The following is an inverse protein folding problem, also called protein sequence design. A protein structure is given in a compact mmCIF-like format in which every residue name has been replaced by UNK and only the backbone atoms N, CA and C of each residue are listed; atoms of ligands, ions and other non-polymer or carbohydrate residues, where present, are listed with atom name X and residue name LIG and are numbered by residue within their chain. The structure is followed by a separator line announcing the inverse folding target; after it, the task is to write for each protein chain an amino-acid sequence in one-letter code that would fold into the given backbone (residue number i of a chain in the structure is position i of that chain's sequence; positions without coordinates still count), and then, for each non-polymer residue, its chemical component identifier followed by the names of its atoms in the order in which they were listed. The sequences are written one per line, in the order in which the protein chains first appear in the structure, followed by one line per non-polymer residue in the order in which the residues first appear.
data_IF_310231031687
#
_entry.id   IF_310231031687
#
_cell.length_a   1.000
_cell.length_b   1.000
_cell.length_c   1.000
_cell.angle_alpha   90.00
_cell.angle_beta   90.00
_cell.angle_gamma   90.00
#
_symmetry.space_group_name_H-M   'P 1'
#
loop_
_entity.id
_entity.type
_entity.pdbx_description
1 polymer ?
#
# COMPACT_ATOMS: atom_id res chain seq x y z
N UNK A 1 64.73 77.87 -19.80
CA UNK A 1 63.50 78.00 -19.08
C UNK A 1 62.29 78.31 -19.40
N UNK A 2 61.67 77.01 -19.57
CA UNK A 2 59.94 76.99 -19.21
C UNK A 2 59.83 75.64 -19.04
N UNK A 3 59.48 74.99 -17.89
CA UNK A 3 58.83 73.30 -17.90
C UNK A 3 57.35 73.76 -17.86
N UNK A 4 56.54 72.96 -18.99
CA UNK A 4 55.32 72.83 -18.55
C UNK A 4 55.63 71.65 -18.55
N UNK A 5 54.25 71.80 -17.27
CA UNK A 5 54.12 70.63 -16.24
C UNK A 5 52.82 70.32 -16.44
N UNK A 6 52.73 68.81 -17.01
CA UNK A 6 51.48 68.44 -17.24
C UNK A 6 50.66 67.64 -16.02
N UNK A 7 49.59 68.40 -15.32
CA UNK A 7 48.99 67.91 -14.57
C UNK A 7 47.75 67.09 -14.75
N UNK A 8 48.09 65.44 -14.75
CA UNK A 8 47.37 64.28 -14.63
C UNK A 8 46.53 64.79 -13.66
N UNK A 9 45.48 65.25 -14.00
CA UNK A 9 44.31 64.86 -12.89
C UNK A 9 43.60 63.12 -12.98
N UNK A 10 43.89 62.44 -11.98
CA UNK A 10 43.20 60.77 -11.70
C UNK A 10 42.19 61.56 -10.84
N UNK A 11 41.02 61.38 -11.46
CA UNK A 11 39.97 61.01 -11.17
C UNK A 11 39.47 59.76 -9.71
N UNK A 12 39.62 60.38 -9.09
CA UNK A 12 39.27 59.75 -7.58
C UNK A 12 37.85 58.81 -8.22
N UNK A 13 38.18 57.39 -8.72
CA UNK A 13 37.21 56.31 -8.54
C UNK A 13 36.82 56.67 -7.24
N UNK A 14 35.16 57.03 -6.89
CA UNK A 14 34.13 56.89 -5.61
C UNK A 14 33.63 55.51 -5.96
N UNK A 15 34.50 55.26 -4.89
CA UNK A 15 33.57 53.80 -4.61
C UNK A 15 32.77 53.81 -3.70
N UNK A 16 31.40 54.49 -4.19
CA UNK A 16 30.62 54.37 -3.23
C UNK A 16 30.69 52.85 -2.36
N UNK A 17 30.75 52.97 -1.56
CA UNK A 17 30.28 51.63 -0.32
C UNK A 17 29.08 51.59 -0.16
N UNK A 18 28.99 50.27 -1.83
CA UNK A 18 27.91 49.65 -1.50
C UNK A 18 27.20 48.85 -0.14
N UNK A 19 26.04 48.58 0.35
CA UNK A 19 26.25 48.26 1.81
C UNK A 19 26.76 46.78 1.25
N UNK A 20 26.77 46.39 2.70
CA UNK A 20 27.44 45.04 2.57
C UNK A 20 26.35 43.90 1.93
N UNK A 21 25.21 43.87 2.18
CA UNK A 21 24.37 43.01 1.28
C UNK A 21 23.98 43.50 -0.37
N UNK A 22 24.30 44.23 -0.94
CA UNK A 22 24.94 44.99 -2.48
C UNK A 22 26.45 44.18 -3.09
N UNK A 23 27.48 43.96 -1.84
CA UNK A 23 28.33 43.45 -2.27
C UNK A 23 28.18 42.10 -2.05
N UNK A 24 27.11 41.04 -1.38
CA UNK A 24 26.75 40.01 -1.51
C UNK A 24 25.56 39.73 -2.43
N UNK A 25 25.09 40.27 -2.76
CA UNK A 25 24.38 39.95 -4.21
C UNK A 25 24.90 40.39 -5.46
N UNK A 26 26.06 41.23 -5.30
CA UNK A 26 27.25 41.49 -6.78
C UNK A 26 27.79 40.30 -6.97
N UNK A 27 27.84 39.19 -5.40
CA UNK A 27 28.96 38.66 -5.40
C UNK A 27 28.75 37.27 -6.67
N UNK A 28 29.79 36.40 -6.71
CA UNK A 28 29.17 35.54 -7.61
C UNK A 28 28.35 34.44 -6.85
N UNK A 29 28.40 34.20 -6.02
CA UNK A 29 27.35 33.18 -4.87
C UNK A 29 25.74 34.30 -5.07
N UNK A 30 25.70 35.41 -5.22
CA UNK A 30 24.43 36.13 -5.31
C UNK A 30 24.04 35.99 -6.67
N UNK A 31 24.74 35.99 -8.01
CA UNK A 31 24.26 36.34 -9.11
C UNK A 31 24.08 34.65 -9.37
N UNK A 32 24.79 33.72 -9.00
CA UNK A 32 24.50 32.46 -9.23
C UNK A 32 23.10 31.99 -8.47
N UNK A 33 23.12 32.52 -7.37
CA UNK A 33 21.46 32.03 -6.62
C UNK A 33 20.36 32.86 -7.38
N UNK A 34 21.22 34.13 -7.74
CA UNK A 34 19.48 35.16 -8.95
C UNK A 34 19.66 34.16 -9.52
N UNK A 35 19.99 33.90 -10.53
CA UNK A 35 20.38 33.40 -11.56
C UNK A 35 19.45 31.85 -11.46
N UNK A 36 20.08 31.27 -10.60
CA UNK A 36 18.99 29.86 -10.38
C UNK A 36 17.61 29.75 -9.99
N UNK A 37 17.37 30.90 -9.17
CA UNK A 37 15.60 31.40 -8.65
C UNK A 37 15.44 31.82 -10.24
N UNK A 38 15.95 32.83 -11.02
CA UNK A 38 15.43 32.93 -12.27
C UNK A 38 14.86 31.43 -12.96
N UNK A 39 15.82 30.38 -12.76
CA UNK A 39 15.53 29.48 -13.89
C UNK A 39 14.48 28.59 -13.32
N UNK A 40 14.55 28.54 -11.86
CA UNK A 40 13.24 27.56 -11.31
C UNK A 40 11.66 28.80 -11.02
N UNK A 41 11.73 30.07 -11.52
CA UNK A 41 10.64 30.68 -11.92
C UNK A 41 10.27 30.60 -12.77
N UNK A 42 11.09 30.40 -14.13
CA UNK A 42 10.71 29.69 -15.38
C UNK A 42 9.85 29.17 -15.34
N UNK A 43 10.95 27.81 -15.01
CA UNK A 43 10.24 26.63 -15.09
C UNK A 43 8.66 26.42 -14.42
N UNK A 44 8.57 27.14 -13.34
CA UNK A 44 7.11 26.98 -12.62
C UNK A 44 6.27 27.61 -13.83
N UNK A 45 6.62 28.89 -14.27
CA UNK A 45 5.88 29.26 -15.19
C UNK A 45 5.33 28.59 -16.35
N UNK A 46 6.48 27.89 -17.13
CA UNK A 46 6.52 26.95 -17.82
C UNK A 46 5.90 25.79 -17.80
N UNK A 47 5.59 25.37 -16.55
CA UNK A 47 4.65 23.95 -15.45
C UNK A 47 3.28 24.64 -15.85
N UNK A 48 2.97 25.93 -15.40
CA UNK A 48 1.46 26.40 -15.34
C UNK A 48 1.20 26.73 -16.92
N UNK A 49 1.65 27.41 -17.90
CA UNK A 49 1.37 27.65 -18.83
C UNK A 49 0.94 26.03 -19.86
N UNK A 50 2.16 25.37 -19.66
CA UNK A 50 1.76 23.73 -20.16
C UNK A 50 0.84 22.63 -19.47
N UNK A 51 0.04 22.88 -18.18
CA UNK A 51 -1.04 22.64 -17.85
C UNK A 51 -1.93 22.89 -18.43
N UNK A 52 -2.05 24.24 -19.07
CA UNK A 52 -3.51 24.67 -19.74
C UNK A 52 -3.19 24.46 -21.11
N UNK A 53 -2.14 24.43 -21.70
CA UNK A 53 -2.00 23.85 -23.12
C UNK A 53 -2.50 22.50 -23.32
N UNK A 54 -2.27 21.37 -22.25
CA UNK A 54 -2.27 19.78 -22.64
C UNK A 54 -3.01 19.41 -21.58
N UNK A 55 -4.19 19.52 -20.75
CA UNK A 55 -4.88 19.08 -19.46
C UNK A 55 -5.08 17.76 -19.11
N UNK A 56 -5.21 17.21 -20.31
CA UNK A 56 -4.88 15.39 -20.23
C UNK A 56 -3.46 15.03 -19.67
N UNK A 57 -2.74 15.66 -20.15
CA UNK A 57 -1.26 15.26 -19.76
C UNK A 57 -0.73 15.91 -18.49
N UNK A 58 -0.87 16.79 -18.12
CA UNK A 58 -1.48 17.73 -17.15
C UNK A 58 -1.52 16.85 -15.99
N UNK A 59 -3.29 16.35 -15.63
CA UNK A 59 -3.96 15.75 -14.65
C UNK A 59 -3.32 14.39 -14.87
N UNK A 60 -2.67 13.55 -15.85
CA UNK A 60 -2.13 12.66 -15.48
C UNK A 60 -0.51 12.39 -14.64
N UNK A 61 -0.15 13.79 -14.73
CA UNK A 61 1.29 13.66 -14.08
C UNK A 61 0.58 14.27 -12.32
N UNK A 62 -0.27 14.77 -12.25
CA UNK A 62 -0.48 15.16 -11.41
C UNK A 62 -1.61 13.82 -10.34
N UNK A 63 -2.12 13.02 -11.22
CA UNK A 63 -2.31 12.10 -10.26
C UNK A 63 -1.94 10.89 -10.12
N UNK A 64 -0.42 10.69 -11.36
CA UNK A 64 0.52 10.15 -10.86
C UNK A 64 1.43 10.56 -9.25
N UNK A 65 1.52 11.73 -9.23
CA UNK A 65 2.43 12.33 -8.42
C UNK A 65 1.57 12.32 -6.82
N UNK A 66 0.50 12.40 -6.81
CA UNK A 66 -0.84 12.23 -6.01
C UNK A 66 -0.86 10.82 -5.66
N UNK A 67 -0.75 10.17 -6.43
CA UNK A 67 -0.94 8.73 -5.83
C UNK A 67 0.31 7.97 -5.53
N UNK A 68 0.82 8.44 -6.19
CA UNK A 68 2.39 7.89 -5.36
C UNK A 68 2.68 8.43 -4.10
N UNK A 69 2.27 9.54 -4.15
CA UNK A 69 2.37 10.28 -2.54
C UNK A 69 1.29 9.84 -1.44
N UNK A 70 0.01 9.36 -2.18
CA UNK A 70 -0.84 8.86 -1.11
C UNK A 70 -0.50 7.24 -0.92
N UNK A 71 0.12 6.78 -2.18
CA UNK A 71 0.51 5.28 -1.49
C UNK A 71 1.73 5.20 -0.45
N UNK A 72 2.15 6.03 -0.64
CA UNK A 72 3.68 6.51 0.38
C UNK A 72 3.34 6.55 2.04
N UNK A 73 2.15 7.46 1.98
CA UNK A 73 1.50 8.42 3.13
C UNK A 73 0.51 7.04 3.98
N UNK A 74 0.22 6.22 2.74
CA UNK A 74 -0.79 4.72 3.56
C UNK A 74 0.04 3.85 3.41
N UNK A 75 1.47 3.68 3.35
CA UNK A 75 2.08 2.80 3.03
C UNK A 75 2.23 1.90 4.38
N UNK A 76 2.02 0.67 4.46
CA UNK A 76 2.07 0.09 6.30
C UNK A 76 2.91 -0.40 6.29
N UNK A 77 3.28 -0.09 7.98
CA UNK A 77 4.33 -0.33 8.74
C UNK A 77 4.34 -1.35 9.36
N UNK A 78 5.68 -1.76 10.31
CA UNK A 78 5.91 -2.82 10.59
C UNK A 78 4.85 -3.28 11.99
N UNK A 79 4.43 -2.24 12.47
CA UNK A 79 3.31 -2.10 13.54
C UNK A 79 2.08 -3.06 13.22
N UNK A 80 1.83 -1.55 12.09
CA UNK A 80 0.44 -2.70 11.09
C UNK A 80 0.31 -4.13 10.85
N UNK A 81 1.55 -4.73 10.59
CA UNK A 81 1.67 -6.07 10.36
C UNK A 81 1.76 -7.06 11.63
N UNK A 82 1.96 -6.07 12.79
CA UNK A 82 1.91 -7.43 13.71
C UNK A 82 0.44 -6.95 14.45
N UNK A 83 -0.44 -6.12 14.70
CA UNK A 83 -1.71 -5.48 14.81
C UNK A 83 -2.31 -6.75 13.38
N UNK A 84 -2.43 -6.42 12.40
CA UNK A 84 -2.79 -7.49 11.63
C UNK A 84 -2.98 -9.38 11.72
N UNK A 85 -2.13 -9.38 12.07
CA UNK A 85 -1.67 -10.52 12.67
C UNK A 85 -2.45 -11.46 14.12
N UNK A 86 -2.35 -10.23 14.82
CA UNK A 86 -3.37 -10.51 16.11
C UNK A 86 -4.64 -9.99 16.00
N UNK A 87 -4.70 -9.24 15.08
CA UNK A 87 -6.87 -9.17 14.57
C UNK A 87 -6.87 -10.49 13.79
N UNK A 88 -6.77 -11.17 12.81
CA UNK A 88 -7.16 -12.38 12.23
C UNK A 88 -6.68 -13.53 12.90
N UNK A 89 -5.73 -13.62 14.26
CA UNK A 89 -5.63 -14.48 14.83
C UNK A 89 -6.84 -14.73 15.89
N UNK A 90 -7.48 -13.36 16.44
CA UNK A 90 -8.46 -13.31 17.20
C UNK A 90 -9.59 -13.97 16.18
N UNK A 91 -10.32 -13.19 14.98
CA UNK A 91 -11.08 -13.72 14.35
C UNK A 91 -11.00 -15.46 13.58
N UNK A 92 -9.90 -15.84 13.69
CA UNK A 92 -9.95 -17.44 13.72
C UNK A 92 -10.00 -18.29 15.05
N UNK A 93 -9.56 -17.61 16.08
CA UNK A 93 -10.02 -18.23 17.34
C UNK A 93 -11.43 -17.93 17.90
N UNK A 94 -12.32 -17.20 17.15
CA UNK A 94 -13.83 -17.15 17.94
C UNK A 94 -14.17 -18.48 16.77
N UNK A 95 -13.97 -19.22 15.46
CA UNK A 95 -14.52 -20.13 14.83
C UNK A 95 -13.89 -21.62 15.30
N UNK A 96 -14.48 -22.91 15.46
CA UNK A 96 -14.64 -23.76 16.04
C UNK A 96 -13.45 -24.52 14.88
N UNK A 97 -12.66 -25.43 15.30
CA UNK A 97 -11.68 -25.69 14.11
C UNK A 97 -12.34 -26.68 13.10
N UNK A 98 -13.62 -27.41 13.51
CA UNK A 98 -14.50 -27.62 12.49
C UNK A 98 -14.96 -27.00 11.01
N UNK A 99 -14.86 -25.38 10.98
CA UNK A 99 -15.73 -24.69 10.10
C UNK A 99 -14.74 -23.93 9.61
N UNK A 100 -13.85 -23.66 10.50
CA UNK A 100 -12.64 -22.46 9.82
C UNK A 100 -11.68 -23.37 8.38
N UNK A 101 -11.38 -22.35 7.69
CA UNK A 101 -10.75 -22.39 6.50
C UNK A 101 -9.24 -23.25 7.27
N UNK A 102 -8.56 -24.64 7.00
CA UNK A 102 -7.38 -24.92 7.18
C UNK A 102 -5.86 -24.31 6.45
N UNK A 103 -6.19 -23.94 5.53
CA UNK A 103 -5.42 -22.37 4.52
C UNK A 103 -5.08 -21.13 5.27
N UNK A 104 -5.93 -20.92 6.15
CA UNK A 104 -6.17 -19.10 6.92
C UNK A 104 -5.23 -19.22 8.33
N UNK A 105 -5.91 -20.45 8.42
CA UNK A 105 -5.46 -21.05 10.26
C UNK A 105 -4.02 -21.55 10.10
N UNK A 106 -3.41 -22.32 8.88
CA UNK A 106 -2.17 -22.99 9.00
C UNK A 106 -1.59 -21.83 8.77
N UNK A 107 -1.75 -20.80 7.85
CA UNK A 107 -0.73 -19.48 7.40
C UNK A 107 -0.92 -18.62 8.67
N UNK A 108 -1.82 -18.29 9.68
CA UNK A 108 -1.86 -17.02 10.55
C UNK A 108 -1.08 -18.04 11.95
N UNK A 109 -1.05 -18.96 11.74
CA UNK A 109 -0.34 -19.69 13.18
C UNK A 109 1.00 -19.54 12.90
N UNK A 110 1.63 -19.97 11.38
CA UNK A 110 2.68 -19.82 11.04
C UNK A 110 3.52 -18.34 10.88
N UNK A 111 2.79 -17.55 10.70
CA UNK A 111 3.35 -16.11 11.01
C UNK A 111 3.29 -15.25 12.61
N UNK A 112 2.29 -16.27 13.41
CA UNK A 112 2.23 -15.98 14.88
C UNK A 112 3.36 -16.79 15.08
N UNK A 113 3.91 -17.91 14.88
CA UNK A 113 5.14 -18.16 15.11
C UNK A 113 6.22 -17.93 14.75
N UNK A 114 6.46 -17.23 13.57
CA UNK A 114 7.78 -16.65 13.15
C UNK A 114 7.97 -15.39 13.63
N UNK A 115 6.72 -14.30 14.47
CA UNK A 115 6.19 -13.77 14.85
C UNK A 115 7.43 -13.61 16.42
N UNK A 116 6.76 -15.17 16.98
CA UNK A 116 7.60 -15.46 18.83
C UNK A 116 8.80 -15.71 18.69
N UNK A 117 9.27 -16.76 17.56
CA UNK A 117 10.68 -16.66 17.26
C UNK A 117 11.34 -15.27 16.88
N UNK A 118 11.05 -14.31 16.72
CA UNK A 118 11.94 -13.27 16.50
C UNK A 118 12.11 -12.89 14.83
N UNK A 119 11.43 -13.69 14.11
CA UNK A 119 12.46 -14.15 12.72
C UNK A 119 11.54 -13.36 11.98
N UNK A 120 10.76 -12.72 12.17
CA UNK A 120 9.69 -12.00 10.96
C UNK A 120 10.34 -10.54 10.87
N UNK A 121 10.50 -10.20 9.69
CA UNK A 121 11.39 -9.08 9.33
C UNK A 121 10.40 -8.04 8.38
N UNK A 122 11.17 -6.74 8.46
CA UNK A 122 9.91 -5.89 7.47
C UNK A 122 11.17 -4.83 6.83
N UNK A 123 10.68 -4.26 5.54
CA UNK A 123 11.94 -3.39 5.05
C UNK A 123 10.56 -2.86 4.29
N UNK A 124 10.58 -0.92 4.16
CA UNK A 124 9.91 -0.33 3.48
C UNK A 124 10.66 0.25 2.37
N UNK A 125 9.93 0.08 1.20
CA UNK A 125 10.48 0.60 -0.31
C UNK A 125 9.68 1.69 -0.34
N UNK A 126 8.90 2.32 0.56
CA UNK A 126 8.65 3.46 0.14
C UNK A 126 7.24 3.56 0.26
N UNK A 127 7.01 2.87 -1.16
CA UNK A 127 5.39 2.91 -1.91
C UNK A 127 4.72 1.21 -1.56
N UNK A 128 6.00 0.73 -1.11
CA UNK A 128 5.31 -0.67 -0.86
C UNK A 128 6.14 -1.17 0.47
N UNK A 129 5.95 -1.82 1.01
CA UNK A 129 5.79 -2.47 2.42
C UNK A 129 6.72 -4.48 2.19
N UNK A 130 7.20 -4.67 2.61
CA UNK A 130 7.38 -6.26 2.52
C UNK A 130 8.00 -6.76 4.16
N UNK A 131 7.79 -7.77 4.39
CA UNK A 131 7.44 -8.86 4.98
C UNK A 131 8.00 -9.70 4.63
N UNK A 132 9.58 -10.42 5.63
CA UNK A 132 9.84 -11.76 5.03
C UNK A 132 10.41 -12.24 6.49
N UNK A 133 10.64 -13.15 6.15
CA UNK A 133 11.28 -14.75 7.04
C UNK A 133 12.86 -14.35 7.07
N UNK A 134 13.67 -14.29 8.31
CA UNK A 134 14.80 -14.19 8.37
C UNK A 134 14.82 -15.74 9.28
N UNK A 135 16.29 -16.37 9.27
CA UNK A 135 16.98 -17.75 9.37
C UNK A 135 16.97 -17.63 11.53
N UNK A 136 17.49 -16.31 11.81
CA UNK A 136 17.15 -16.03 13.16
C UNK A 136 17.22 -14.88 13.73
N UNK A 137 16.67 -14.73 15.25
CA UNK A 137 16.23 -13.40 15.65
C UNK A 137 17.65 -12.62 16.18
N UNK A 138 17.83 -11.26 15.53
CA UNK A 138 18.34 -10.59 15.68
C UNK A 138 19.28 -10.40 17.41
N UNK A 139 18.98 -10.94 18.51
CA UNK A 139 19.20 -10.77 19.60
C UNK A 139 20.78 -11.72 19.77
N UNK A 140 20.54 -13.10 19.44
CA UNK A 140 21.37 -14.34 19.77
C UNK A 140 22.78 -13.79 18.94
N UNK A 141 23.68 -13.98 20.19
CA UNK A 141 25.01 -13.76 19.32
C UNK A 141 25.81 -15.32 18.80
N UNK A 142 25.01 -15.97 17.87
CA UNK A 142 25.60 -17.10 17.49
C UNK A 142 26.30 -16.77 16.35
N UNK A 143 27.26 -18.00 16.50
CA UNK A 143 27.90 -17.74 14.78
C UNK A 143 27.46 -17.63 13.88
N UNK A 144 26.80 -18.80 13.42
CA UNK A 144 25.79 -19.11 12.48
C UNK A 144 24.96 -17.55 11.86
N UNK A 145 24.31 -16.80 12.91
CA UNK A 145 23.66 -15.83 12.49
C UNK A 145 24.21 -14.52 12.40
N UNK A 146 25.87 -14.66 12.66
CA UNK A 146 26.68 -13.66 12.50
C UNK A 146 27.48 -13.96 11.21
N UNK A 147 27.57 -14.81 10.84
CA UNK A 147 28.21 -15.29 9.34
C UNK A 147 28.10 -14.86 8.08
N UNK A 148 28.89 -14.05 7.19
CA UNK A 148 28.72 -13.42 6.42
C UNK A 148 28.14 -14.68 4.92
N UNK A 149 29.58 -15.78 5.33
CA UNK A 149 28.88 -16.71 4.41
C UNK A 149 27.66 -17.60 4.43
N UNK A 150 27.68 -17.50 5.68
CA UNK A 150 26.05 -18.18 5.83
C UNK A 150 24.63 -17.80 5.42
N UNK A 151 25.22 -16.25 5.22
CA UNK A 151 24.00 -15.39 5.23
C UNK A 151 23.16 -15.57 3.59
N UNK A 152 21.77 -15.18 3.84
CA UNK A 152 20.63 -15.70 2.48
C UNK A 152 21.35 -14.93 1.47
N UNK A 153 21.71 -15.37 0.28
CA UNK A 153 21.71 -14.90 -1.26
C UNK A 153 19.74 -14.11 -1.31
N UNK A 154 20.41 -13.10 -1.98
CA UNK A 154 19.15 -11.88 -2.24
C UNK A 154 18.16 -13.06 -3.59
N UNK A 155 19.02 -13.69 -4.05
CA UNK A 155 18.34 -14.26 -4.77
C UNK A 155 16.95 -15.26 -4.05
N UNK A 156 17.73 -15.74 -3.02
CA UNK A 156 16.60 -16.39 -2.23
C UNK A 156 15.15 -15.82 -1.21
N UNK A 157 15.43 -14.39 -2.02
CA UNK A 157 14.45 -13.54 -1.21
C UNK A 157 13.03 -13.65 -1.37
N UNK A 158 12.94 -14.01 -2.93
CA UNK A 158 11.50 -14.04 -3.23
C UNK A 158 10.74 -15.42 -2.34
N UNK A 159 11.56 -16.53 -2.14
CA UNK A 159 10.85 -17.72 -1.45
C UNK A 159 10.79 -17.51 0.00
N UNK A 160 11.46 -16.24 0.64
CA UNK A 160 10.99 -16.15 1.96
C UNK A 160 10.29 -14.70 2.25
N UNK A 161 9.59 -14.16 1.22
CA UNK A 161 8.37 -13.40 1.17
C UNK A 161 7.39 -13.68 2.14
N UNK A 162 7.02 -12.97 2.74
CA UNK A 162 5.49 -13.49 3.37
C UNK A 162 4.14 -12.60 3.13
N UNK A 163 4.47 -11.38 2.78
CA UNK A 163 3.46 -10.89 3.00
C UNK A 163 3.86 -9.32 2.05
N UNK A 164 3.13 -8.34 0.94
CA UNK A 164 3.15 -7.01 0.68
C UNK A 164 1.82 -6.64 1.06
N UNK A 165 2.69 -5.02 1.26
CA UNK A 165 1.90 -4.37 2.19
C UNK A 165 1.78 -2.77 0.95
N UNK A 166 0.88 -3.01 0.92
CA UNK A 166 0.56 -1.42 -0.63
C UNK A 166 -0.72 -0.47 0.02
N UNK A 167 -0.73 0.48 -0.59
CA UNK A 167 -2.04 0.98 -0.20
C UNK A 167 -3.20 0.79 1.23
N UNK A 168 -2.22 0.97 2.38
CA UNK A 168 -2.68 0.76 3.54
C UNK A 168 -3.12 -1.06 3.83
N UNK A 169 -2.80 -1.58 2.89
CA UNK A 169 -3.02 -3.32 3.00
C UNK A 169 -2.16 -4.45 3.10
N UNK A 170 -2.68 -5.35 3.95
CA UNK A 170 -1.54 -6.41 3.92
C UNK A 170 -2.71 -7.32 2.59
N UNK A 171 -1.69 -7.43 1.75
CA UNK A 171 -2.10 -8.44 0.41
C UNK A 171 -2.53 -9.95 0.65
N UNK A 172 -1.12 -10.42 0.99
CA UNK A 172 -1.65 -11.55 0.74
C UNK A 172 -2.08 -12.11 2.25
N UNK A 173 -1.96 -11.74 3.20
CA UNK A 173 -2.79 -12.27 4.59
C UNK A 173 -4.25 -11.71 4.25
N UNK A 174 -4.81 -10.31 3.95
CA UNK A 174 -6.02 -10.53 3.48
C UNK A 174 -6.83 -11.36 2.34
N UNK A 175 -5.89 -11.63 1.60
CA UNK A 175 -6.41 -12.83 0.38
C UNK A 175 -6.68 -14.75 0.68
N UNK A 176 -5.61 -14.35 1.70
CA UNK A 176 -5.98 -15.61 3.13
C UNK A 176 -6.82 -15.68 3.81
N UNK A 177 -7.46 -14.68 4.40
CA UNK A 177 -8.53 -14.56 4.85
C UNK A 177 -9.53 -14.46 4.13
N UNK A 178 -10.02 -13.96 3.16
CA UNK A 178 -10.96 -13.41 2.70
C UNK A 178 -12.20 -14.60 3.04
N UNK A 179 -12.13 -16.25 3.05
CA UNK A 179 -13.22 -17.14 3.00
C UNK A 179 -12.29 -17.90 3.99
N UNK A 180 -11.89 -17.10 5.56
CA UNK A 180 -11.44 -18.30 6.74
C UNK A 180 -12.39 -18.81 7.61
N UNK A 181 -13.69 -18.96 7.48
CA UNK A 181 -14.97 -19.16 7.69
C UNK A 181 -15.54 -20.37 6.93
N UNK A 182 -14.53 -20.64 5.76
CA UNK A 182 -15.31 -21.96 4.92
C UNK A 182 -14.39 -23.14 5.10
N UNK A 183 -14.71 -24.23 5.55
CA UNK A 183 -13.33 -25.35 5.47
C UNK A 183 -13.66 -26.28 4.31
N UNK A 184 -13.07 -26.32 3.24
CA UNK A 184 -13.10 -27.05 1.85
C UNK A 184 -13.22 -28.33 2.32
N UNK A 185 -12.44 -28.91 3.29
CA UNK A 185 -12.14 -30.33 3.64
C UNK A 185 -13.86 -30.83 4.10
N UNK A 186 -14.87 -29.86 4.28
CA UNK A 186 -16.13 -30.57 4.63
C UNK A 186 -16.97 -30.69 3.40
N UNK A 187 -16.08 -30.06 2.60
CA UNK A 187 -17.16 -30.40 1.12
C UNK A 187 -16.90 -31.49 0.11
N UNK A 188 -15.64 -31.84 0.33
CA UNK A 188 -14.77 -32.58 -0.74
C UNK A 188 -15.76 -34.15 -1.34
N UNK A 189 -16.58 -34.49 -0.32
CA UNK A 189 -17.45 -35.60 -0.74
C UNK A 189 -18.96 -35.19 -1.46
N UNK A 190 -18.89 -33.72 -1.23
CA UNK A 190 -19.84 -33.40 -2.89
C UNK A 190 -19.35 -33.39 -4.53
N UNK A 191 -20.67 -33.51 -5.04
CA UNK A 191 -20.50 -33.91 -6.59
C UNK A 191 -20.05 -32.64 -7.33
N UNK A 192 -19.53 -32.66 -8.03
CA UNK A 192 -18.28 -31.88 -8.98
C UNK A 192 -19.25 -30.42 -9.51
N UNK A 193 -20.91 -30.56 -9.74
CA UNK A 193 -21.63 -29.73 -9.89
C UNK A 193 -22.16 -28.75 -8.74
N UNK A 194 -22.18 -29.48 -7.59
CA UNK A 194 -22.07 -28.81 -6.11
C UNK A 194 -21.50 -28.28 -5.50
N UNK A 195 -20.08 -28.21 -6.16
CA UNK A 195 -19.09 -27.99 -5.57
C UNK A 195 -18.43 -26.21 -6.49
N UNK A 196 -19.01 -26.39 -7.86
CA UNK A 196 -19.03 -25.32 -8.50
C UNK A 196 -20.23 -24.53 -8.18
N UNK A 197 -20.92 -24.50 -7.29
CA UNK A 197 -21.85 -23.39 -7.57
C UNK A 197 -21.23 -22.38 -6.22
N UNK A 198 -22.01 -20.97 -6.65
CA UNK A 198 -21.55 -19.82 -6.62
C UNK A 198 -22.28 -19.23 -5.36
N UNK A 199 -21.75 -18.27 -4.43
CA UNK A 199 -22.74 -17.92 -3.53
C UNK A 199 -24.08 -17.46 -4.20
N UNK A 200 -25.18 -17.40 -3.79
CA UNK A 200 -26.16 -16.74 -4.44
C UNK A 200 -26.28 -15.32 -4.20
N UNK A 201 -26.69 -14.99 -5.55
CA UNK A 201 -26.71 -13.17 -5.39
C UNK A 201 -27.87 -12.51 -4.51
N UNK A 202 -27.43 -11.61 -4.56
CA UNK A 202 -29.06 -11.21 -3.66
C UNK A 202 -30.72 -10.74 -3.80
N UNK A 203 -30.62 -11.14 -5.58
CA UNK A 203 -31.93 -11.43 -6.14
C UNK A 203 -32.16 -12.87 -5.89
N UNK A 204 -31.08 -13.65 -6.09
CA UNK A 204 -31.99 -15.20 -6.04
C UNK A 204 -32.09 -15.28 -4.87
N UNK A 205 -31.62 -15.18 -3.52
CA UNK A 205 -31.92 -14.69 -1.87
C UNK A 205 -33.37 -14.76 -2.15
N UNK A 206 -33.69 -13.12 -2.62
CA UNK A 206 -34.90 -12.63 -2.17
C UNK A 206 -36.61 -13.66 -2.69
N UNK A 207 -35.76 -14.47 -4.56
CA UNK A 207 -36.65 -15.07 -5.07
C UNK A 207 -36.95 -15.99 -4.18
N UNK A 208 -35.85 -17.02 -3.71
CA UNK A 208 -35.99 -18.16 -2.81
C UNK A 208 -36.94 -18.04 -1.02
N UNK A 209 -36.66 -16.61 -0.49
CA UNK A 209 -37.81 -15.98 0.15
C UNK A 209 -39.04 -16.28 -0.31
N UNK A 210 -39.04 -15.25 -1.49
CA UNK A 210 -40.61 -15.13 -1.77
C UNK A 210 -41.29 -16.86 -2.41
N UNK A 211 -40.34 -17.65 -2.42
CA UNK A 211 -41.12 -19.45 -2.97
C UNK A 211 -41.25 -19.57 -1.88
N UNK A 212 -40.55 -19.56 -0.41
CA UNK A 212 -40.74 -20.06 0.62
C UNK A 212 -41.73 -19.58 1.29
N UNK A 213 -42.20 -18.44 1.19
CA UNK A 213 -43.59 -17.88 1.54
C UNK A 213 -44.70 -18.27 0.99
N UNK A 214 -44.28 -18.64 -0.77
CA UNK A 214 -45.55 -18.71 -1.16
C UNK A 214 -45.91 -20.63 -1.11
N UNK A 215 -44.64 -20.96 -1.02
CA UNK A 215 -44.99 -22.73 -0.26
C UNK A 215 -46.26 -23.14 1.12
N UNK A 216 -45.92 -22.01 1.91
CA UNK A 216 -46.89 -21.68 3.29
C UNK A 216 -48.80 -21.36 2.77
N UNK A 217 -48.55 -20.80 1.26
CA UNK A 217 -50.20 -20.22 1.57
C UNK A 217 -51.05 -21.60 1.25
N UNK A 218 -52.19 -21.54 1.69
CA UNK A 218 -53.21 -22.76 1.89
C UNK A 218 -54.04 -22.71 0.18
N UNK A 219 -53.90 -24.34 -0.08
CA UNK A 219 -54.60 -24.78 -1.21
C UNK A 219 -55.66 -24.32 -0.97
N UNK A 220 -56.71 -23.80 -2.13
CA UNK A 220 -58.21 -23.80 -2.04
C UNK A 220 -58.24 -25.40 -2.85
N UNK A 221 -59.29 -25.71 -2.01
CA UNK A 221 -60.23 -26.73 -2.48
C UNK A 221 -61.44 -26.18 -3.64
N UNK A 222 -61.23 -26.64 -5.00
CA UNK A 222 -62.10 -26.75 -5.67
C UNK A 222 -62.48 -27.34 -6.00
N UNK A 223 -64.00 -28.13 -5.23
CA UNK A 223 -64.37 -29.61 -5.78
C UNK A 223 -65.22 -30.27 -4.37
N UNK A 224 -65.50 -29.79 -3.17
CA UNK A 224 -65.91 -30.16 -2.20
C UNK A 224 -67.52 -30.16 -2.13
N UNK A 225 -68.22 -29.29 -2.98
CA UNK A 225 -69.30 -29.28 -3.06
C UNK A 225 -70.21 -30.55 -3.75
N UNK A 226 -68.96 -31.79 -4.54
CA UNK A 226 -69.56 -32.76 -5.16
C UNK A 226 -69.85 -33.54 -4.26
N UNK A 227 -68.67 -34.17 -3.01
CA UNK A 227 -68.95 -35.07 -2.63
C UNK A 227 -69.97 -35.26 -1.05
N UNK A 228 -70.89 -34.15 -0.67
CA UNK A 228 -71.63 -33.82 0.57
C UNK A 228 -73.04 -34.13 -0.46
N UNK A 229 -73.37 -34.41 -2.06
CA UNK A 229 -74.79 -34.89 -2.38
C UNK A 229 -74.50 -36.06 -3.00
N UNK A 230 -73.93 -36.95 -2.66
CA UNK A 230 -73.88 -38.46 -3.08
C UNK A 230 -74.17 -39.59 -1.64
#
# INVERSE_FOLDING_TARGET
MAALGRWCSTVAAATSKGTRWERLRNSRAGLWCHSLLGDYKEACREIFVGAFERPFKASFYVALLGGTYACYYTNPDSTSFQSRILETSNQLALLSPWIRSGTSDGHVQSLAKLRNEGRLRYISLGIVSLTYMADYDPEPSLYEARCSALSVPWSQLRERVLDIGFAGRWWILENKMENYDINEEEFKHLSPALLATAPPTPQETERNERLHQESWKALLMEGEEEMDSM
#
